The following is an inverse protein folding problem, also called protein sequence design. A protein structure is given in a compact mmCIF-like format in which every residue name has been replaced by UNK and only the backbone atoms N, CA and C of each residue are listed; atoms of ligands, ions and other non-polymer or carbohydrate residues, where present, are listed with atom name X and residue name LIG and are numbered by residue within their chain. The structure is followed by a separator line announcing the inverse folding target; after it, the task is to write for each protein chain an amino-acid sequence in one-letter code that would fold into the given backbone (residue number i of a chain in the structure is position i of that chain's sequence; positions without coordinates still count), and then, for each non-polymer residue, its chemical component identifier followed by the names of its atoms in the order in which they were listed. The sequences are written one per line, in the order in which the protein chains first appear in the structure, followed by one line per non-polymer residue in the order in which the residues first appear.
data_IF_056838099512
#
_entry.id   IF_056838099512
#
_cell.length_a   1.000
_cell.length_b   1.000
_cell.length_c   1.000
_cell.angle_alpha   90.00
_cell.angle_beta   90.00
_cell.angle_gamma   90.00
#
_symmetry.space_group_name_H-M   'P 1'
#
loop_
_entity.id
_entity.type
_entity.pdbx_description
1 polymer ?
#
# COMPACT_ATOMS: atom_id res chain seq x y z
N UNK A 1 -22.98 -20.49 7.38
CA UNK A 1 -22.76 -20.40 5.62
C UNK A 1 -22.97 -18.77 5.28
N UNK A 2 -21.94 -17.83 5.07
CA UNK A 2 -21.62 -16.52 5.44
C UNK A 2 -20.93 -16.57 6.96
N UNK A 3 -19.49 -16.24 6.85
CA UNK A 3 -18.66 -15.35 6.31
C UNK A 3 -17.16 -15.98 6.68
N UNK A 4 -16.33 -16.80 5.55
CA UNK A 4 -15.30 -16.54 5.20
C UNK A 4 -14.85 -15.32 4.57
N UNK A 5 -14.72 -14.52 6.17
CA UNK A 5 -14.29 -13.38 5.98
C UNK A 5 -12.03 -13.54 6.42
N UNK A 6 -11.73 -13.00 5.02
CA UNK A 6 -10.47 -13.09 4.97
C UNK A 6 -10.14 -11.63 5.65
N UNK A 7 -9.52 -12.38 6.81
CA UNK A 7 -9.01 -11.17 7.99
C UNK A 7 -7.46 -10.78 7.09
N UNK A 8 -7.39 -9.55 6.37
CA UNK A 8 -6.51 -9.30 5.59
C UNK A 8 -5.59 -8.37 6.71
N UNK A 9 -4.57 -8.41 7.01
CA UNK A 9 -3.73 -7.72 7.75
C UNK A 9 -2.94 -6.42 6.99
N UNK A 10 -3.98 -5.73 6.62
CA UNK A 10 -3.78 -4.20 6.04
C UNK A 10 -2.22 -3.04 7.05
N UNK A 11 -2.16 -3.27 8.38
CA UNK A 11 -1.29 -2.79 8.97
C UNK A 11 0.13 -3.35 8.89
N UNK A 12 0.30 -4.74 7.66
CA UNK A 12 1.72 -5.45 7.48
C UNK A 12 1.69 -4.53 6.44
N UNK A 13 0.81 -4.03 5.42
CA UNK A 13 1.78 -2.86 4.09
C UNK A 13 2.34 -1.69 4.86
N UNK A 14 2.34 -1.31 6.11
CA UNK A 14 3.02 0.09 6.20
C UNK A 14 4.83 -0.37 6.70
N UNK A 15 4.69 -1.94 7.47
CA UNK A 15 6.01 -2.74 7.09
C UNK A 15 6.79 -3.01 6.22
N UNK A 16 5.88 -2.66 5.22
CA UNK A 16 6.15 -3.36 3.53
C UNK A 16 7.31 -1.49 3.27
N UNK A 17 6.28 -0.41 3.87
CA UNK A 17 6.48 0.69 3.08
C UNK A 17 8.28 1.30 3.98
N UNK A 18 8.40 0.56 5.15
CA UNK A 18 9.16 0.81 5.97
C UNK A 18 10.70 0.26 5.27
N UNK A 19 10.28 -1.13 4.72
CA UNK A 19 11.18 -1.66 4.17
C UNK A 19 12.08 -1.31 2.78
N UNK A 20 10.75 -0.59 2.25
CA UNK A 20 11.37 -0.33 0.55
C UNK A 20 12.00 0.78 0.83
N UNK A 21 11.62 2.06 2.35
CA UNK A 21 12.00 3.63 2.26
C UNK A 21 13.13 3.56 3.04
N UNK A 22 14.06 1.55 3.22
CA UNK A 22 15.51 1.92 3.82
C UNK A 22 15.86 2.16 2.29
N UNK A 23 15.86 1.86 1.12
CA UNK A 23 16.52 1.66 -0.27
C UNK A 23 17.75 1.43 0.20
N UNK A 24 18.97 1.40 0.79
CA UNK A 24 20.03 1.47 1.01
C UNK A 24 21.08 0.52 0.73
N UNK A 25 19.96 -0.69 0.11
CA UNK A 25 20.74 -2.11 -0.27
C UNK A 25 20.88 -1.98 -2.22
N UNK A 26 20.27 -1.06 -2.54
CA UNK A 26 20.19 -0.54 -4.16
C UNK A 26 21.42 -0.90 -4.98
N UNK A 27 22.41 0.52 -4.00
CA UNK A 27 23.87 0.44 -4.22
C UNK A 27 24.52 -0.54 -3.72
N UNK A 28 24.42 -1.58 -2.88
CA UNK A 28 25.31 -2.84 -2.89
C UNK A 28 25.16 -3.59 -4.26
N UNK A 29 23.99 -3.67 -5.07
CA UNK A 29 23.89 -4.88 -6.11
C UNK A 29 25.20 -4.40 -7.15
N UNK A 30 25.57 -5.16 -8.03
CA UNK A 30 26.37 -5.28 -9.21
C UNK A 30 25.53 -4.12 -9.87
N UNK A 31 26.91 -3.15 -10.55
CA UNK A 31 26.16 -2.62 -11.84
C UNK A 31 25.00 -3.06 -12.62
N UNK A 32 25.22 -4.58 -13.10
CA UNK A 32 24.70 -4.67 -14.46
C UNK A 32 23.59 -5.32 -13.41
N UNK A 33 23.39 -5.47 -12.17
CA UNK A 33 21.65 -5.92 -11.57
C UNK A 33 20.74 -4.68 -11.22
N UNK A 34 22.23 -3.81 -11.08
CA UNK A 34 21.22 -1.88 -10.73
C UNK A 34 20.69 -1.30 -12.11
N UNK A 35 21.31 -1.60 -13.46
CA UNK A 35 21.11 -1.36 -14.39
C UNK A 35 19.48 -2.17 -14.57
N UNK A 36 19.71 -3.30 -14.65
CA UNK A 36 17.96 -4.15 -14.62
C UNK A 36 17.38 -3.91 -14.00
N UNK A 37 17.12 -3.08 -12.81
CA UNK A 37 16.23 -2.55 -11.91
C UNK A 37 16.07 -1.09 -12.50
N UNK A 38 16.70 -0.59 -13.12
CA UNK A 38 16.64 0.80 -13.34
C UNK A 38 15.71 1.08 -14.74
N UNK A 39 16.27 -0.23 -15.30
CA UNK A 39 15.54 -0.62 -17.13
C UNK A 39 14.27 -0.83 -16.78
N UNK A 40 13.93 -1.79 -16.38
CA UNK A 40 12.63 -2.97 -16.24
C UNK A 40 11.81 -2.91 -15.05
N UNK A 41 11.15 -2.02 -15.11
CA UNK A 41 9.85 -1.77 -13.73
C UNK A 41 9.48 -3.15 -13.53
N UNK A 42 8.82 -3.78 -14.66
CA UNK A 42 8.16 -5.53 -13.77
C UNK A 42 9.84 -6.35 -13.13
N UNK A 43 10.65 -6.08 -12.89
CA UNK A 43 11.62 -6.58 -12.51
C UNK A 43 11.92 -5.58 -11.00
N UNK A 44 11.91 -5.17 -10.66
CA UNK A 44 11.23 -3.87 -9.64
C UNK A 44 9.77 -4.64 -9.16
N UNK A 45 8.88 -4.28 -9.55
CA UNK A 45 7.69 -5.15 -9.06
C UNK A 45 7.68 -6.20 -8.62
N UNK A 46 8.38 -7.24 -9.46
CA UNK A 46 8.10 -8.98 -9.14
C UNK A 46 9.60 -8.95 -7.98
N UNK A 47 10.58 -8.26 -7.90
CA UNK A 47 11.14 -8.49 -6.40
C UNK A 47 10.59 -7.66 -5.04
N UNK A 48 9.57 -6.47 -5.63
CA UNK A 48 9.22 -6.24 -4.56
C UNK A 48 8.24 -6.81 -3.92
N UNK A 49 7.47 -7.76 -5.00
CA UNK A 49 6.30 -8.75 -4.51
C UNK A 49 6.73 -9.99 -3.22
N UNK A 50 7.84 -10.17 -4.17
CA UNK A 50 8.96 -11.82 -3.39
C UNK A 50 9.50 -11.04 -2.13
N UNK A 51 9.66 -9.29 -1.82
CA UNK A 51 9.95 -8.61 -0.19
C UNK A 51 8.44 -8.89 0.29
N UNK A 52 7.57 -8.42 -0.16
CA UNK A 52 6.14 -8.51 0.56
C UNK A 52 5.92 -10.11 0.96
N UNK A 53 5.93 -10.50 0.01
CA UNK A 53 5.68 -12.58 0.36
C UNK A 53 6.75 -12.98 2.09
N UNK A 54 8.03 -12.79 1.02
CA UNK A 54 9.13 -13.22 2.26
C UNK A 54 9.31 -12.59 3.98
N UNK A 55 9.40 -11.29 3.25
CA UNK A 55 9.82 -10.44 5.04
C UNK A 55 8.53 -9.94 5.85
N UNK A 56 7.12 -9.78 4.83
CA UNK A 56 6.18 -9.26 5.17
C UNK A 56 5.08 -10.11 5.79
N UNK A 57 4.26 -10.73 4.82
CA UNK A 57 3.57 -11.96 5.57
C UNK A 57 4.23 -13.15 6.05
N UNK A 58 4.93 -13.90 5.75
CA UNK A 58 5.15 -14.79 6.22
C UNK A 58 6.33 -14.48 7.74
N UNK A 59 6.79 -13.28 7.47
CA UNK A 59 7.58 -12.68 9.23
C UNK A 59 6.29 -12.66 10.06
N UNK A 60 5.46 -12.43 10.01
CA UNK A 60 4.49 -11.62 10.65
C UNK A 60 3.80 -12.63 11.98
N UNK A 61 4.44 -11.86 13.16
CA UNK A 61 3.79 -12.92 14.18
C UNK A 61 2.32 -12.91 14.34
N UNK A 62 1.80 -12.02 14.17
CA UNK A 62 0.38 -12.15 14.82
C UNK A 62 -0.58 -12.79 13.55
N UNK A 63 0.18 -13.61 12.35
CA UNK A 63 -0.34 -14.85 11.64
C UNK A 63 -0.07 -16.10 11.42
N UNK A 64 -0.92 -16.76 12.07
CA UNK A 64 -0.80 -18.65 11.36
C UNK A 64 -1.30 -18.82 10.02
N UNK A 65 -1.12 -19.05 8.72
CA UNK A 65 -1.63 -19.07 7.55
C UNK A 65 -0.96 -20.32 6.93
N UNK A 66 -1.72 -21.10 6.40
CA UNK A 66 -1.06 -22.31 5.11
C UNK A 66 -0.96 -21.42 4.38
N UNK A 67 0.60 -22.12 3.48
CA UNK A 67 0.42 -21.37 1.95
C UNK A 67 -0.03 -21.01 1.14
N UNK A 68 -1.18 -21.62 0.91
CA UNK A 68 -2.46 -20.86 -0.36
C UNK A 68 -2.93 -19.63 0.16
N UNK A 69 -3.00 -19.60 1.62
CA UNK A 69 -4.03 -18.42 2.03
C UNK A 69 -2.96 -17.43 2.45
N UNK A 70 -1.91 -17.34 2.47
CA UNK A 70 -0.05 -16.30 2.41
C UNK A 70 -0.18 -16.25 1.32
N UNK A 71 -0.34 -17.05 0.04
CA UNK A 71 -0.19 -16.28 -1.20
C UNK A 71 -1.43 -15.35 -2.01
N UNK A 72 -2.41 -16.10 -1.64
CA UNK A 72 -3.77 -14.81 -1.51
C UNK A 72 -3.65 -13.78 -0.79
N UNK A 73 -3.34 -13.81 0.53
CA UNK A 73 -3.13 -12.54 1.17
C UNK A 73 -2.09 -11.54 0.35
N UNK A 74 -1.04 -12.18 0.01
CA UNK A 74 0.28 -11.53 -0.34
C UNK A 74 -0.19 -10.91 -1.66
N UNK A 75 -1.16 -11.41 -2.72
CA UNK A 75 -1.49 -10.99 -3.89
C UNK A 75 -2.80 -9.44 -3.43
N UNK A 76 -3.48 -9.83 -2.51
CA UNK A 76 -4.11 -9.14 -2.41
C UNK A 76 -3.53 -7.26 -1.81
N UNK A 77 -2.67 -7.64 -0.84
CA UNK A 77 -1.69 -6.80 -0.27
C UNK A 77 -1.14 -5.86 -1.32
N UNK A 78 -0.53 -6.64 -1.99
CA UNK A 78 0.40 -6.06 -3.02
C UNK A 78 -0.18 -5.42 -4.05
N UNK A 79 -1.70 -5.69 -4.72
CA UNK A 79 -2.51 -4.73 -4.99
C UNK A 79 -3.07 -3.41 -4.40
N UNK A 80 -3.37 -3.47 -2.99
CA UNK A 80 -3.38 -2.22 -2.41
C UNK A 80 -2.39 -1.57 -2.60
N UNK A 81 -1.25 -2.03 -2.33
CA UNK A 81 0.16 -1.49 -2.03
C UNK A 81 0.07 -0.65 -3.62
N UNK A 82 -0.37 -1.41 -4.89
CA UNK A 82 0.18 -0.87 -5.79
C UNK A 82 -1.24 0.43 -6.57
N UNK A 83 -2.03 0.24 -5.46
CA UNK A 83 -3.26 1.52 -5.71
C UNK A 83 -2.88 2.95 -4.90
N UNK A 84 -2.32 2.23 -3.59
CA UNK A 84 -1.53 2.99 -2.14
C UNK A 84 -0.16 3.63 -3.33
N UNK A 85 0.48 3.41 -4.00
CA UNK A 85 1.48 3.59 -4.60
C UNK A 85 1.53 4.96 -6.11
N UNK A 86 -0.13 4.66 -6.45
CA UNK A 86 -0.60 5.62 -7.14
C UNK A 86 -2.01 6.79 -6.43
N UNK A 87 -1.63 6.85 -5.46
CA UNK A 87 -2.42 7.72 -4.74
C UNK A 87 -1.80 9.14 -5.02
N UNK A 88 -2.43 10.46 -5.00
CA UNK A 88 -1.92 12.03 -4.47
C UNK A 88 -1.14 11.79 -3.49
N UNK A 89 0.26 12.42 -3.61
CA UNK A 89 0.83 12.64 -2.35
C UNK A 89 0.51 13.18 -1.20
N UNK A 90 -0.27 13.87 -1.06
CA UNK A 90 -1.51 14.25 0.48
C UNK A 90 -2.17 13.30 0.86
N UNK A 91 -2.81 12.84 0.03
CA UNK A 91 -3.43 11.52 0.67
C UNK A 91 -2.94 10.49 0.85
N UNK A 92 -1.45 10.19 0.12
CA UNK A 92 -0.61 8.82 0.42
C UNK A 92 -0.29 9.04 1.61
N UNK A 93 0.30 10.57 2.09
CA UNK A 93 0.96 10.74 3.33
C UNK A 93 -0.46 10.55 4.43
N UNK A 94 -1.96 11.08 4.22
CA UNK A 94 -2.78 10.52 5.31
C UNK A 94 -3.11 8.84 5.71
N UNK A 95 -2.80 8.19 3.98
CA UNK A 95 -2.89 6.67 4.18
C UNK A 95 -1.75 6.20 5.08
N UNK A 96 -0.81 6.41 4.98
CA UNK A 96 0.20 6.03 5.74
C UNK A 96 0.04 6.37 7.12
N UNK A 97 -0.13 7.48 7.67
CA UNK A 97 -0.31 7.74 9.28
C UNK A 97 -1.49 6.93 9.57
N UNK A 98 -2.45 6.63 8.86
CA UNK A 98 -3.60 5.65 9.49
C UNK A 98 -2.97 4.12 9.68
N UNK A 99 -2.32 4.01 8.70
CA UNK A 99 -1.52 2.40 8.43
C UNK A 99 -0.54 2.09 9.45
N UNK A 100 0.60 3.66 10.32
CA UNK A 100 0.91 3.62 11.28
C UNK A 100 0.37 3.66 12.66
N UNK A 101 -0.86 3.90 12.90
CA UNK A 101 -1.57 4.36 13.86
C UNK A 101 -2.53 2.67 13.70
N UNK A 102 -3.11 1.95 12.64
CA UNK A 102 -3.58 0.51 12.63
C UNK A 102 -2.43 -0.26 13.41
N UNK A 103 -1.14 -0.36 12.49
CA UNK A 103 -0.28 -1.20 13.11
C UNK A 103 0.40 -1.00 14.79
N UNK A 104 0.58 0.09 15.26
CA UNK A 104 0.51 0.52 16.61
C UNK A 104 -0.56 -0.53 17.36
N UNK A 105 -1.44 -0.08 16.70
CA UNK A 105 -2.71 -0.56 17.93
C UNK A 105 -3.03 -2.37 17.64
N UNK A 106 -2.74 -2.48 16.77
CA UNK A 106 -2.87 -3.94 16.47
C UNK A 106 -1.28 -4.56 17.33
N UNK A 107 -0.27 -3.53 17.54
CA UNK A 107 0.71 -4.61 18.45
C UNK A 107 0.22 -4.39 19.63
N UNK A 108 -0.82 -3.23 20.40
CA UNK A 108 -1.21 -2.93 21.61
C UNK A 108 -2.24 -3.94 21.70
N UNK A 109 -3.48 -4.14 21.35
CA UNK A 109 -4.45 -5.20 21.43
C UNK A 109 -3.39 -6.47 21.66
N UNK A 110 -2.67 -6.99 20.75
CA UNK A 110 -2.19 -8.37 21.02
C UNK A 110 -1.63 -8.06 22.53
N UNK A 111 -0.89 -7.37 23.12
CA UNK A 111 -0.36 -7.21 24.58
C UNK A 111 -1.19 -7.63 25.70
N UNK A 112 -2.95 -6.69 25.10
CA UNK A 112 -3.85 -6.37 26.39
C UNK A 112 -4.91 -7.66 25.75
N UNK A 113 -5.22 -8.22 24.72
CA UNK A 113 -5.93 -9.76 24.85
C UNK A 113 -5.39 -11.06 25.77
N UNK A 114 -4.41 -10.95 26.07
CA UNK A 114 -3.12 -11.74 27.07
C UNK A 114 -3.32 -11.76 28.18
N UNK A 115 -4.17 -10.24 28.78
CA UNK A 115 -4.39 -9.43 30.40
C UNK A 115 -6.61 -9.95 30.70
N UNK A 116 -7.10 -10.15 30.30
CA UNK A 116 -8.91 -10.21 30.62
C UNK A 116 -9.38 -9.10 30.57
N UNK A 117 -8.73 -7.93 30.11
CA UNK A 117 -9.70 -6.69 30.26
C UNK A 117 -10.66 -6.03 28.85
N UNK A 118 -11.58 -6.85 28.81
CA UNK A 118 -13.23 -6.51 28.01
C UNK A 118 -12.73 -5.17 27.34
N UNK A 119 -13.38 -4.60 28.42
CA UNK A 119 -13.81 -2.82 28.08
C UNK A 119 -12.98 -2.12 27.29
N UNK A 120 -11.77 -2.66 27.51
CA UNK A 120 -10.48 -1.59 27.04
C UNK A 120 -10.72 -2.18 25.35
N UNK A 121 -10.65 -3.19 25.11
CA UNK A 121 -10.63 -4.12 23.67
C UNK A 121 -11.53 -3.56 23.26
N UNK A 122 -12.68 -3.19 23.24
CA UNK A 122 -14.36 -2.46 22.76
C UNK A 122 -13.18 -1.41 22.02
N UNK A 123 -13.17 -0.83 22.92
CA UNK A 123 -12.43 0.79 22.60
C UNK A 123 -11.28 0.86 20.90
N UNK A 124 -10.62 0.10 21.86
CA UNK A 124 -9.79 -0.29 20.63
C UNK A 124 -9.93 -0.83 19.17
N UNK A 125 -11.17 -1.70 19.13
CA UNK A 125 -11.92 -2.11 17.64
C UNK A 125 -12.13 -0.94 17.53
N UNK A 126 -12.91 -0.14 18.10
CA UNK A 126 -13.88 1.30 17.29
C UNK A 126 -12.94 2.16 16.82
N UNK A 127 -11.94 2.41 17.52
CA UNK A 127 -10.47 2.85 16.78
C UNK A 127 -10.11 2.83 15.74
N UNK A 128 -9.55 1.24 15.43
CA UNK A 128 -9.24 0.17 14.32
C UNK A 128 -10.01 0.50 13.50
N UNK A 129 -11.51 0.35 13.66
CA UNK A 129 -12.32 0.19 12.65
C UNK A 129 -12.43 1.76 11.80
N UNK A 130 -12.50 2.49 12.75
CA UNK A 130 -12.68 4.07 12.44
C UNK A 130 -11.28 4.25 11.47
N UNK A 131 -9.66 3.91 12.06
CA UNK A 131 -8.32 4.52 11.05
C UNK A 131 -8.79 3.82 9.70
N UNK A 132 -9.52 2.30 9.57
CA UNK A 132 -9.36 1.84 8.49
C UNK A 132 -10.15 1.99 7.43
N UNK A 133 -11.07 2.50 8.03
CA UNK A 133 -12.50 3.39 7.13
C UNK A 133 -11.85 4.58 6.55
N UNK A 134 -10.82 5.53 7.31
CA UNK A 134 -10.43 6.53 6.96
C UNK A 134 -9.19 6.47 5.50
N UNK A 135 -8.75 5.68 5.96
CA UNK A 135 -7.54 4.51 5.36
C UNK A 135 -8.34 4.19 3.92
N UNK A 136 -9.41 3.40 3.83
CA UNK A 136 -9.96 3.61 2.62
C UNK A 136 -10.26 4.39 1.93
N UNK A 137 -10.91 5.05 2.62
CA UNK A 137 -11.58 6.87 2.23
C UNK A 137 -10.24 7.38 1.50
N UNK A 138 -9.36 7.50 1.89
CA UNK A 138 -7.85 8.42 1.45
C UNK A 138 -7.55 7.75 0.69
N UNK A 139 -7.22 6.42 0.79
CA UNK A 139 -6.83 5.55 -0.39
C UNK A 139 -7.63 6.19 -1.77
N UNK A 140 -8.76 5.25 -1.73
CA UNK A 140 -9.68 6.11 -2.89
C UNK A 140 -9.79 6.95 -3.50
N UNK A 141 -9.63 8.10 -2.46
CA UNK A 141 -10.11 9.53 -3.20
C UNK A 141 -8.67 10.48 -3.83
N UNK A 142 -7.51 9.92 -3.34
CA UNK A 142 -6.57 10.09 -3.70
C UNK A 142 -6.08 9.57 -4.86
N UNK A 143 -6.23 8.35 -5.12
CA UNK A 143 -5.89 7.52 -6.03
C UNK A 143 -6.61 8.02 -7.35
N UNK A 144 -8.06 8.03 -7.12
CA UNK A 144 -8.43 9.02 -8.33
C UNK A 144 -7.83 10.80 -8.43
N UNK A 145 -8.10 11.20 -7.41
CA UNK A 145 -7.45 12.68 -8.34
C UNK A 145 -6.22 12.35 -8.37
N UNK A 146 -5.41 11.40 -8.66
CA UNK A 146 -4.01 11.28 -9.37
C UNK A 146 -3.80 10.80 -10.50
N UNK A 147 -4.82 10.01 -10.73
CA UNK A 147 -4.98 9.35 -11.94
C UNK A 147 -6.06 10.45 -12.90
N UNK A 148 -6.44 11.49 -12.41
CA UNK A 148 -7.05 12.48 -12.89
C UNK A 148 -5.72 13.83 -13.34
N UNK A 149 -5.12 13.58 -12.57
CA UNK A 149 -4.12 14.75 -13.02
C UNK A 149 -3.36 14.20 -13.88
N UNK A 150 -3.14 12.62 -13.97
CA UNK A 150 -2.11 11.95 -14.83
C UNK A 150 -2.87 12.15 -16.36
N UNK A 151 -4.39 11.66 -16.48
CA UNK A 151 -5.16 11.80 -17.34
C UNK A 151 -4.59 13.04 -17.95
N UNK A 152 -4.81 14.29 -17.30
CA UNK A 152 -4.71 15.65 -17.59
C UNK A 152 -3.47 16.08 -18.30
N UNK A 153 -2.62 15.54 -17.67
CA UNK A 153 -1.42 15.19 -18.29
C UNK A 153 -0.86 14.58 -19.68
N UNK A 154 -1.43 13.55 -19.44
CA UNK A 154 -0.95 12.73 -20.87
C UNK A 154 -2.37 12.68 -22.05
N UNK A 155 -3.41 12.86 -21.50
CA UNK A 155 -4.66 13.47 -22.77
C UNK A 155 -4.92 11.59 -23.42
N UNK A 156 -4.76 11.65 -24.49
CA UNK A 156 -5.01 11.00 -25.58
C UNK A 156 -3.52 9.54 -25.56
N UNK A 157 -2.39 9.96 -25.16
CA UNK A 157 -1.58 8.90 -24.29
C UNK A 157 -1.49 8.55 -23.17
N UNK A 158 -2.74 8.74 -22.57
CA UNK A 158 -2.74 7.88 -20.86
C UNK A 158 -3.03 6.46 -21.13
N UNK A 159 -2.43 5.56 -20.72
CA UNK A 159 -2.85 3.87 -20.44
C UNK A 159 -2.65 3.97 -18.82
N UNK A 160 -3.63 2.59 -19.02
CA UNK A 160 -3.68 2.32 -17.25
C UNK A 160 -2.75 1.34 -16.92
N UNK A 161 -2.65 0.82 -17.63
CA UNK A 161 -1.83 -0.37 -17.73
C UNK A 161 -0.31 0.15 -16.56
N UNK A 162 0.31 1.31 -17.35
CA UNK A 162 1.56 1.87 -17.51
C UNK A 162 1.18 3.34 -16.19
N UNK A 163 -0.32 3.32 -15.76
CA UNK A 163 -0.41 4.33 -14.77
C UNK A 163 -0.01 3.46 -13.35
N UNK A 164 -1.28 1.94 -13.42
CA UNK A 164 -0.35 0.82 -12.38
C UNK A 164 0.79 1.35 -12.09
N UNK A 165 1.28 0.49 -13.05
CA UNK A 165 2.64 -0.13 -13.19
C UNK A 165 3.93 1.18 -13.06
N UNK A 166 3.30 2.10 -13.26
CA UNK A 166 4.57 3.30 -13.65
C UNK A 166 5.49 3.07 -14.45
N UNK A 167 6.34 3.48 -14.32
CA UNK A 167 7.48 3.99 -15.39
C UNK A 167 8.79 3.97 -14.71
N UNK A 168 9.96 3.25 -15.26
CA UNK A 168 11.31 3.10 -15.02
C UNK A 168 11.75 4.25 -14.70
N UNK A 169 11.69 5.59 -15.25
CA UNK A 169 12.51 7.09 -14.84
C UNK A 169 10.99 8.25 -14.01
N UNK A 170 11.66 8.44 -13.73
CA UNK A 170 10.38 10.00 -12.58
C UNK A 170 10.67 11.35 -13.86
N UNK A 171 9.52 11.70 -13.97
CA UNK A 171 10.04 13.14 -14.83
C UNK A 171 10.37 14.02 -13.79
N UNK A 172 10.11 14.18 -12.44
CA UNK A 172 10.44 15.21 -11.34
C UNK A 172 9.37 15.70 -11.47
N UNK A 173 7.76 16.69 -12.05
CA UNK A 173 6.85 17.43 -11.21
C UNK A 173 5.64 16.87 -12.40
N UNK A 174 4.90 17.29 -11.08
CA UNK A 174 2.85 17.39 -11.57
C UNK A 174 2.69 18.36 -12.28
N UNK A 175 1.17 18.30 -12.49
CA UNK A 175 0.88 19.30 -13.24
C UNK A 175 0.17 19.63 -12.30
N UNK A 176 -0.23 21.88 -12.22
CA UNK A 176 -0.87 22.30 -10.74
C UNK A 176 -2.43 21.98 -11.24
N UNK A 177 -2.75 21.37 -10.41
CA UNK A 177 -4.86 21.29 -11.01
C UNK A 177 -5.34 21.15 -9.69
N UNK A 178 -6.32 21.87 -9.41
CA UNK A 178 -7.23 21.60 -8.08
C UNK A 178 -7.39 20.40 -8.04
N UNK A 179 -8.39 19.56 -7.14
CA UNK A 179 -7.99 18.65 -6.56
C UNK A 179 -9.52 18.00 -7.68
N UNK A 180 -10.59 18.92 -7.33
CA UNK A 180 -11.74 18.70 -7.34
C UNK A 180 -11.92 18.24 -9.00
N UNK A 181 -10.82 19.68 -9.95
CA UNK A 181 -11.11 19.07 -11.22
C UNK A 181 -10.24 17.82 -11.41
N UNK A 182 -9.30 16.99 -11.10
CA UNK A 182 -8.36 16.27 -11.35
C UNK A 182 -9.38 15.30 -11.00
N UNK A 183 -10.24 14.76 -9.79
CA UNK A 183 -11.08 13.90 -9.29
C UNK A 183 -12.35 13.46 -10.91
N UNK A 184 -12.89 14.51 -11.24
CA UNK A 184 -13.74 14.73 -12.27
C UNK A 184 -12.82 14.30 -13.51
N UNK A 185 -12.13 14.70 -13.85
CA UNK A 185 -11.00 14.35 -14.55
C UNK A 185 -10.80 13.11 -14.72
N UNK A 186 -10.72 12.21 -13.53
CA UNK A 186 -10.35 10.63 -13.41
C UNK A 186 -11.48 9.90 -14.24
N UNK A 187 -12.91 10.25 -14.64
CA UNK A 187 -13.66 9.81 -15.40
C UNK A 187 -14.43 10.17 -16.55
N UNK A 188 -13.78 11.55 -17.16
CA UNK A 188 -13.44 11.45 -18.74
C UNK A 188 -12.49 10.90 -19.22
#
# INVERSE_FOLDING_TARGET
MLETYINIPLHTIFVFFLIISANYLGQLYPCRIQTLFETNIYIKHFFGFLTLVFFVVLVDPIQTSNFNETIMKSIVLYGIFLILMNTNVLFFVFSLISLAGIYLLSIKKKELSSNTDNDSLILYDRVHDLLYIFFALSTIVGFFVYMGEKKIEYKNKFDYFTFIFGKPSCKGFSPKTKYMQSFLAAFH
#
